data_IF_126828590335
#
_entry.id   IF_126828590335
#
_cell.length_a   1.000
_cell.length_b   1.000
_cell.length_c   1.000
_cell.angle_alpha   90.00
_cell.angle_beta   90.00
_cell.angle_gamma   90.00
#
_symmetry.space_group_name_H-M   'P 1'
#
loop_
_entity.id
_entity.type
_entity.pdbx_description
1 polymer ?
#
# COMPACT_ATOMS: atom_id res chain seq x y z
N UNK A 1 -4.93 8.01 -9.99
CA UNK A 1 -3.87 8.63 -9.25
C UNK A 1 -3.08 7.94 -8.39
N UNK A 2 -1.53 7.95 -8.78
CA UNK A 2 -0.80 7.14 -8.58
C UNK A 2 -0.49 6.04 -7.19
N UNK A 3 -0.38 5.80 -6.75
CA UNK A 3 0.09 5.65 -5.40
C UNK A 3 1.10 4.39 -5.13
N UNK A 4 1.69 4.40 -3.79
CA UNK A 4 2.70 3.40 -3.89
C UNK A 4 2.22 2.43 -2.09
N UNK A 5 2.61 1.62 -2.11
CA UNK A 5 2.33 1.07 -1.40
C UNK A 5 3.43 0.41 -0.62
N UNK A 6 3.69 0.79 0.82
CA UNK A 6 4.83 0.36 1.35
C UNK A 6 4.15 -0.46 2.64
N UNK A 7 4.95 -1.31 3.75
CA UNK A 7 4.63 -2.29 4.13
C UNK A 7 5.98 -2.16 5.58
N UNK A 8 5.68 -1.82 6.98
CA UNK A 8 6.88 -1.52 7.51
C UNK A 8 7.52 -2.78 8.52
N UNK A 9 6.80 -4.14 8.00
CA UNK A 9 7.27 -5.26 8.11
C UNK A 9 7.71 -6.02 7.27
N UNK A 10 7.99 -5.54 5.86
CA UNK A 10 9.05 -6.44 5.46
C UNK A 10 9.14 -5.52 4.03
N UNK A 11 9.67 -6.35 3.05
CA UNK A 11 10.43 -5.42 1.63
C UNK A 11 8.96 -4.82 1.17
N UNK A 12 7.82 -4.59 1.15
CA UNK A 12 6.84 -4.61 0.62
C UNK A 12 7.15 -2.71 -0.08
N UNK A 13 7.23 -3.24 -1.59
CA UNK A 13 7.02 -1.82 -2.57
C UNK A 13 6.60 -1.39 -3.26
N UNK A 14 5.37 -1.40 -3.88
CA UNK A 14 4.45 -1.59 -4.81
C UNK A 14 4.43 0.10 -5.51
N UNK A 15 3.88 0.17 -6.61
CA UNK A 15 3.49 1.21 -7.01
C UNK A 15 1.76 0.79 -7.45
N UNK A 16 0.87 1.53 -7.25
CA UNK A 16 -0.67 1.47 -8.10
C UNK A 16 -1.04 2.47 -8.32
N UNK A 17 -1.99 1.78 -9.29
CA UNK A 17 -2.42 2.83 -10.42
C UNK A 17 -3.08 3.88 -10.13
N UNK A 18 -4.47 3.63 -8.85
CA UNK A 18 -5.39 4.40 -8.03
C UNK A 18 -4.91 4.47 -6.34
N UNK A 19 -5.92 4.90 -5.67
CA UNK A 19 -5.83 4.73 -4.69
C UNK A 19 -6.83 3.61 -3.96
N UNK A 20 -7.78 3.48 -4.36
CA UNK A 20 -8.52 1.88 -4.43
C UNK A 20 -8.11 0.84 -4.62
N UNK A 21 -7.05 0.76 -5.77
CA UNK A 21 -6.09 -0.41 -6.11
C UNK A 21 -5.20 -0.63 -4.72
N UNK A 22 -4.48 0.35 -4.33
CA UNK A 22 -3.73 0.19 -3.35
C UNK A 22 -4.59 -0.08 -2.31
N UNK A 23 -5.55 0.60 -1.56
CA UNK A 23 -6.24 0.10 -0.45
C UNK A 23 -6.83 -1.05 -0.68
N UNK A 24 -6.94 -1.90 -1.72
CA UNK A 24 -7.90 -3.50 -1.71
C UNK A 24 -6.14 -4.27 -1.56
N UNK A 25 -5.24 -3.82 -1.95
CA UNK A 25 -3.89 -4.63 -1.64
C UNK A 25 -3.74 -4.90 0.09
N UNK A 26 -3.71 -3.17 0.54
CA UNK A 26 -3.13 -2.89 1.60
C UNK A 26 -4.03 -4.13 2.44
N UNK A 27 -5.25 -4.28 2.33
CA UNK A 27 -6.46 -5.00 3.29
C UNK A 27 -5.93 -6.14 2.84
N UNK A 28 -5.45 -6.88 1.93
CA UNK A 28 -5.49 -8.11 1.72
C UNK A 28 -4.25 -8.42 2.45
N UNK A 29 -3.11 -7.63 2.51
CA UNK A 29 -1.77 -7.95 3.27
C UNK A 29 -1.91 -7.83 4.77
N UNK A 30 -2.49 -6.60 5.03
CA UNK A 30 -2.99 -7.00 6.45
C UNK A 30 -3.53 -7.83 6.63
N UNK A 31 -4.33 -8.67 6.36
CA UNK A 31 -5.33 -9.80 6.20
C UNK A 31 -4.48 -11.22 6.85
N UNK A 32 -3.27 -10.81 5.90
CA UNK A 32 -2.01 -12.50 5.86
C UNK A 32 -1.35 -11.85 7.05
N UNK A 33 -1.05 -10.84 7.25
CA UNK A 33 0.23 -10.39 8.09
C UNK A 33 -0.24 -8.90 9.22
N UNK A 34 -0.99 -9.46 10.16
CA UNK A 34 -1.46 -8.78 11.32
C UNK A 34 -0.55 -7.72 11.98
N UNK A 35 0.89 -8.71 11.78
CA UNK A 35 1.55 -7.30 12.25
C UNK A 35 2.28 -6.58 11.67
N UNK A 36 2.22 -6.41 10.68
CA UNK A 36 2.32 -5.69 9.72
C UNK A 36 1.48 -4.25 9.49
N UNK A 37 2.39 -3.48 9.43
CA UNK A 37 1.84 -2.39 9.18
C UNK A 37 2.30 -1.52 7.76
N UNK A 38 0.60 -1.29 6.87
CA UNK A 38 0.46 -0.75 5.38
C UNK A 38 0.38 0.74 5.31
N UNK A 39 1.20 0.64 4.67
CA UNK A 39 1.07 2.48 4.32
C UNK A 39 1.13 2.84 2.75
N UNK A 40 -0.22 3.63 2.54
CA UNK A 40 -0.40 4.13 1.26
C UNK A 40 0.19 5.25 0.66
N UNK A 41 1.21 6.00 0.35
CA UNK A 41 1.73 6.99 -0.29
C UNK A 41 1.22 7.67 -1.40
N UNK A 42 0.66 9.14 -1.52
CA UNK A 42 0.00 9.65 -2.69
C UNK A 42 1.37 9.95 -3.14
N UNK A 43 1.40 9.74 -4.80
CA UNK A 43 2.74 10.27 -5.28
C UNK A 43 2.54 11.26 -6.55
N UNK A 44 1.18 12.13 -6.72
CA UNK A 44 0.56 12.83 -7.45
C UNK A 44 0.50 13.92 -6.56
N UNK A 45 1.63 14.99 -7.13
CA UNK A 45 2.03 16.36 -6.81
C UNK A 45 0.82 17.80 -6.99
N UNK A 46 0.66 18.48 -6.94
CA UNK A 46 -0.77 19.17 -7.59
C UNK A 46 0.64 20.27 -7.99
#
# INVERSE_FOLDING_TARGET
>A
MPCQLLCDGCDLDRECSDWLEANRQASDHEAEYADHWVMIRDLQRA
#
